data_IF_934137666794
#
_entry.id   IF_934137666794
#
_cell.length_a   1.000
_cell.length_b   1.000
_cell.length_c   1.000
_cell.angle_alpha   90.00
_cell.angle_beta   90.00
_cell.angle_gamma   90.00
#
_symmetry.space_group_name_H-M   'P 1'
#
loop_
_entity.id
_entity.type
_entity.pdbx_description
1 polymer ?
#
# COMPACT_ATOMS: atom_id res chain seq x y z
N UNK A 1 43.59 -4.28 37.23
CA UNK A 1 42.60 -3.61 37.30
C UNK A 1 41.78 -4.26 35.75
N UNK A 2 40.91 -4.86 36.04
CA UNK A 2 40.21 -5.64 34.29
C UNK A 2 40.06 -4.43 33.16
N UNK A 3 40.03 -3.79 32.39
CA UNK A 3 39.78 -3.08 31.52
C UNK A 3 38.07 -3.73 30.89
N UNK A 4 37.09 -3.13 30.99
CA UNK A 4 36.45 -2.83 30.50
C UNK A 4 35.91 -2.75 28.73
N UNK A 5 36.00 -4.17 28.17
CA UNK A 5 35.69 -3.82 27.12
C UNK A 5 34.30 -3.70 26.17
N UNK A 6 34.53 -2.73 25.42
CA UNK A 6 33.00 -1.90 25.01
C UNK A 6 32.74 -3.37 23.79
N UNK A 7 31.44 -3.72 24.24
CA UNK A 7 30.87 -4.56 22.95
C UNK A 7 30.15 -3.54 22.00
N UNK A 8 30.85 -3.56 21.07
CA UNK A 8 30.87 -2.78 19.93
C UNK A 8 29.92 -3.47 18.46
N UNK A 9 29.55 -4.56 19.03
CA UNK A 9 28.62 -5.88 18.19
C UNK A 9 27.04 -5.18 17.67
N UNK A 10 27.20 -4.65 16.44
CA UNK A 10 25.82 -4.42 16.32
C UNK A 10 24.21 -5.37 17.11
N UNK A 11 23.38 -4.25 17.30
CA UNK A 11 22.34 -5.01 18.11
C UNK A 11 21.38 -5.59 16.87
N UNK A 12 21.57 -4.63 15.49
CA UNK A 12 20.77 -5.32 14.51
C UNK A 12 21.36 -5.98 13.21
N UNK A 13 21.40 -7.15 13.08
CA UNK A 13 21.97 -7.39 11.86
C UNK A 13 21.19 -6.54 10.41
N UNK A 14 22.27 -6.18 9.56
CA UNK A 14 21.78 -5.66 8.21
C UNK A 14 20.97 -6.28 7.40
N UNK A 15 21.30 -7.21 7.15
CA UNK A 15 20.12 -8.43 6.72
C UNK A 15 18.91 -8.40 7.34
N UNK A 16 18.94 -8.73 8.44
CA UNK A 16 17.64 -8.46 9.51
C UNK A 16 16.71 -6.96 8.78
N UNK A 17 17.72 -5.79 9.18
CA UNK A 17 17.34 -5.02 8.39
C UNK A 17 16.81 -4.35 7.24
N UNK A 18 17.58 -5.44 6.39
CA UNK A 18 17.26 -5.26 4.62
C UNK A 18 15.69 -6.25 4.78
N UNK A 19 16.15 -7.46 5.30
CA UNK A 19 14.50 -7.90 5.35
C UNK A 19 12.95 -7.63 5.84
N UNK A 20 13.58 -6.99 6.50
CA UNK A 20 12.11 -5.60 7.53
C UNK A 20 11.61 -4.99 6.54
N UNK A 21 12.83 -4.19 6.10
CA UNK A 21 12.20 -3.13 5.09
C UNK A 21 11.47 -3.50 3.78
N UNK A 22 12.38 -4.55 3.41
CA UNK A 22 11.54 -5.29 2.26
C UNK A 22 10.27 -5.66 2.43
N UNK A 23 9.94 -6.67 3.37
CA UNK A 23 8.69 -6.77 3.88
C UNK A 23 7.85 -6.06 4.20
N UNK A 24 8.21 -4.65 4.67
CA UNK A 24 7.41 -3.54 4.88
C UNK A 24 6.78 -2.63 3.99
N UNK A 25 7.63 -2.44 2.93
CA UNK A 25 7.95 -1.97 1.23
C UNK A 25 6.27 -2.91 0.84
N UNK A 26 6.64 -4.21 0.99
CA UNK A 26 5.31 -4.82 0.01
C UNK A 26 4.25 -5.52 0.98
N UNK A 27 3.84 -4.49 2.47
CA UNK A 27 3.06 -4.21 2.98
C UNK A 27 2.14 -3.45 2.26
N UNK A 28 2.76 -2.34 2.64
CA UNK A 28 2.56 -0.95 2.50
C UNK A 28 1.79 -1.18 0.43
N UNK A 29 2.64 -1.55 -0.20
CA UNK A 29 2.34 -1.69 -1.75
C UNK A 29 1.18 -2.30 -1.44
N UNK A 30 0.69 -3.17 -1.02
CA UNK A 30 -0.54 -3.96 -1.47
C UNK A 30 -1.33 -2.95 -0.30
N UNK A 31 -1.14 -2.50 0.94
CA UNK A 31 -2.37 -1.65 1.32
C UNK A 31 -2.53 -0.52 0.59
N UNK A 32 -1.69 0.16 -0.30
CA UNK A 32 -1.66 0.85 -1.31
C UNK A 32 -2.84 0.30 -2.44
N UNK A 33 -2.69 -0.62 -2.96
CA UNK A 33 -3.43 -1.20 -3.82
C UNK A 33 -4.56 -1.16 -3.79
N UNK A 34 -4.57 -2.42 -2.24
CA UNK A 34 -6.12 -2.38 -1.88
C UNK A 34 -6.55 -0.99 -1.72
N UNK A 35 -6.17 0.10 -0.90
CA UNK A 35 -7.01 1.16 -0.71
C UNK A 35 -7.00 2.04 -1.97
N UNK A 36 -6.29 1.88 -3.08
CA UNK A 36 -6.66 2.50 -4.55
C UNK A 36 -8.08 2.04 -5.28
N UNK A 37 -7.63 0.52 -5.04
CA UNK A 37 -8.90 -0.31 -5.63
C UNK A 37 -10.37 -0.31 -5.19
N UNK A 38 -10.50 0.04 -3.90
CA UNK A 38 -11.64 0.11 -2.97
C UNK A 38 -11.99 1.84 -3.54
N UNK A 39 -11.92 2.59 -4.21
CA UNK A 39 -11.75 3.91 -4.33
C UNK A 39 -11.07 4.85 -3.11
N UNK A 40 -10.70 4.74 -1.97
CA UNK A 40 -10.17 5.24 -0.84
C UNK A 40 -9.15 6.30 -1.27
N UNK A 41 -8.19 5.98 -2.23
CA UNK A 41 -7.42 7.05 -2.94
C UNK A 41 -7.67 7.31 -4.23
N UNK A 42 -8.23 6.38 -4.95
CA UNK A 42 -8.64 7.00 -6.54
C UNK A 42 -10.32 7.07 -6.31
N UNK A 43 -10.47 8.43 -6.25
CA UNK A 43 -11.58 8.74 -5.93
C UNK A 43 -12.01 9.62 -8.04
N UNK A 44 -11.27 9.27 -8.71
CA UNK A 44 -11.58 9.69 -10.30
C UNK A 44 -12.02 8.61 -10.51
N UNK A 45 -11.65 7.37 -10.47
CA UNK A 45 -12.33 6.01 -11.04
C UNK A 45 -14.02 5.93 -10.48
N UNK A 46 -14.46 6.24 -8.74
CA UNK A 46 -15.53 6.52 -8.40
C UNK A 46 -16.56 7.29 -9.34
N UNK A 47 -15.89 8.47 -9.42
CA UNK A 47 -16.35 9.55 -10.35
C UNK A 47 -16.76 9.33 -11.87
N UNK A 48 -16.17 8.49 -12.34
CA UNK A 48 -15.80 7.90 -13.43
C UNK A 48 -17.28 6.66 -13.37
N UNK A 49 -17.30 5.67 -12.85
CA UNK A 49 -18.29 4.69 -12.19
C UNK A 49 -19.64 5.76 -12.41
N UNK A 50 -19.71 6.01 -11.46
CA UNK A 50 -21.10 7.01 -11.42
C UNK A 50 -21.41 7.61 -12.44
N UNK A 51 -20.75 8.45 -13.21
CA UNK A 51 -20.48 8.83 -14.34
C UNK A 51 -21.93 8.19 -15.60
N UNK A 52 -21.07 7.27 -15.62
CA UNK A 52 -21.33 5.81 -16.53
C UNK A 52 -22.59 5.65 -16.19
N UNK A 53 -22.53 4.52 -14.41
CA UNK A 53 -23.88 4.12 -14.92
C UNK A 53 -25.11 5.65 -14.99
N UNK A 54 -24.96 6.28 -14.66
CA UNK A 54 -25.90 7.94 -14.67
C UNK A 54 -26.15 7.95 -16.54
N UNK A 55 -25.29 7.85 -17.08
CA UNK A 55 -24.88 8.11 -18.37
C UNK A 55 -25.76 7.09 -18.97
N UNK A 56 -25.56 5.96 -18.80
CA UNK A 56 -26.62 4.76 -19.39
C UNK A 56 -28.16 4.72 -18.71
N UNK A 57 -28.16 5.17 -18.05
CA UNK A 57 -29.50 5.62 -17.48
C UNK A 57 -30.38 7.28 -17.81
N UNK A 58 -29.45 7.82 -18.74
CA UNK A 58 -29.48 9.07 -19.05
C UNK A 58 -30.16 9.00 -20.83
N UNK A 59 -28.98 7.94 -21.10
CA UNK A 59 -29.30 7.61 -22.73
C UNK A 59 -30.19 5.92 -23.07
N UNK A 60 -30.70 5.56 -21.74
CA UNK A 60 -31.92 4.68 -21.89
C UNK A 60 -31.29 3.32 -22.41
N UNK A 61 -29.71 3.06 -22.03
CA UNK A 61 -29.13 1.88 -23.12
C UNK A 61 -29.20 1.00 -21.55
N UNK A 62 -29.78 0.03 -21.80
CA UNK A 62 -29.87 -1.23 -20.93
C UNK A 62 -29.22 -1.76 -20.02
N UNK A 63 -29.14 -2.31 -18.94
CA UNK A 63 -27.85 -2.18 -18.71
C UNK A 63 -27.88 -4.64 -17.75
N UNK A 64 -28.44 -5.10 -18.47
CA UNK A 64 -28.49 -6.46 -18.74
C UNK A 64 -28.94 -7.36 -20.08
#
# INVERSE_FOLDING_TARGET
MPKAQALTTPAVSTKLLATAAGFTGIMLLLAYLVAFDQGALSQSGMYLHELMHDGRHLLGVPCH
#
